data_IF_714093748049
#
_entry.id   IF_714093748049
#
_cell.length_a   1.000
_cell.length_b   1.000
_cell.length_c   1.000
_cell.angle_alpha   90.00
_cell.angle_beta   90.00
_cell.angle_gamma   90.00
#
_symmetry.space_group_name_H-M   'P 1'
#
loop_
_entity.id
_entity.type
_entity.pdbx_description
1 polymer ?
#
# COMPACT_ATOMS: atom_id res chain seq x y z
N UNK A 1 -24.36 40.17 17.30
CA UNK A 1 -23.23 39.62 17.19
C UNK A 1 -23.59 38.60 16.16
N UNK A 2 -22.97 38.91 14.86
CA UNK A 2 -23.91 38.36 13.67
C UNK A 2 -22.78 37.35 13.27
N UNK A 3 -22.87 36.01 13.43
CA UNK A 3 -22.01 35.24 12.86
C UNK A 3 -21.34 35.04 11.90
N UNK A 4 -19.84 34.57 11.98
CA UNK A 4 -18.88 34.94 10.89
C UNK A 4 -19.17 33.17 9.99
N UNK A 5 -19.11 33.80 9.02
CA UNK A 5 -19.09 32.41 7.73
C UNK A 5 -18.55 31.44 7.90
N UNK A 6 -18.77 30.38 8.81
CA UNK A 6 -17.62 29.30 8.39
C UNK A 6 -17.08 28.77 6.91
N UNK A 7 -15.76 29.60 7.03
CA UNK A 7 -14.81 28.78 6.23
C UNK A 7 -14.81 27.53 6.31
N UNK A 8 -14.84 26.84 4.49
CA UNK A 8 -14.71 25.52 4.44
C UNK A 8 -13.32 25.29 4.56
N UNK A 9 -13.14 24.66 5.20
CA UNK A 9 -11.73 23.72 5.95
C UNK A 9 -11.19 23.29 4.58
N UNK A 10 -10.73 24.00 3.53
CA UNK A 10 -10.29 23.79 2.47
C UNK A 10 -9.11 22.55 3.16
N UNK A 11 -8.53 21.54 1.94
CA UNK A 11 -7.92 20.46 2.75
C UNK A 11 -6.50 20.97 2.41
N UNK A 12 -5.49 21.31 3.65
CA UNK A 12 -3.78 21.48 3.27
C UNK A 12 -3.54 21.01 2.30
N UNK A 13 -2.78 21.39 1.50
CA UNK A 13 -2.03 21.43 0.11
C UNK A 13 -2.42 20.48 -1.19
N UNK A 14 -2.91 21.17 -1.36
CA UNK A 14 -3.12 20.04 -3.17
C UNK A 14 -1.85 20.15 -3.74
N UNK A 15 -0.38 20.15 -3.44
CA UNK A 15 0.26 20.11 -4.25
C UNK A 15 0.67 18.93 -4.87
N UNK A 16 0.34 18.88 -6.11
CA UNK A 16 0.24 17.58 -7.29
C UNK A 16 1.08 16.49 -6.87
N UNK A 17 2.93 17.62 -7.20
CA UNK A 17 3.77 17.06 -6.96
C UNK A 17 3.84 15.87 -5.43
N UNK A 18 3.42 16.76 -4.41
CA UNK A 18 3.41 16.03 -3.09
C UNK A 18 2.54 14.79 -2.90
N UNK A 19 1.52 14.65 -3.77
CA UNK A 19 0.27 13.76 -4.09
C UNK A 19 1.23 12.48 -5.12
N UNK A 20 2.11 12.81 -6.02
CA UNK A 20 2.57 12.03 -6.52
C UNK A 20 3.55 11.10 -5.93
N UNK A 21 4.16 12.12 -5.22
CA UNK A 21 5.05 11.09 -3.95
C UNK A 21 5.14 10.26 -3.71
N UNK A 22 3.75 10.72 -3.05
CA UNK A 22 2.90 9.69 -1.93
C UNK A 22 2.78 8.40 -2.45
N UNK A 23 1.80 8.59 -3.60
CA UNK A 23 1.14 7.38 -4.52
C UNK A 23 2.28 6.68 -5.35
N UNK A 24 3.67 7.59 -5.63
CA UNK A 24 4.81 6.89 -5.93
C UNK A 24 5.25 5.94 -4.93
N UNK A 25 5.55 6.20 -3.83
CA UNK A 25 5.71 5.83 -2.46
C UNK A 25 4.90 4.33 -1.89
N UNK A 26 3.79 4.34 -2.49
CA UNK A 26 2.83 3.49 -1.98
C UNK A 26 3.13 2.36 -3.59
N UNK A 27 3.33 2.57 -4.74
CA UNK A 27 3.87 2.02 -6.05
C UNK A 27 5.13 1.00 -5.76
N UNK A 28 6.09 1.61 -5.06
CA UNK A 28 7.42 1.07 -4.95
C UNK A 28 7.18 0.27 -3.39
N UNK A 29 6.22 0.61 -2.83
CA UNK A 29 6.27 -0.77 -1.39
C UNK A 29 5.28 -1.86 -2.37
N UNK A 30 4.56 -1.86 -3.13
CA UNK A 30 3.19 -2.83 -3.83
C UNK A 30 5.27 -3.66 -4.62
N UNK A 31 5.28 -2.76 -5.46
CA UNK A 31 6.77 -3.15 -6.24
C UNK A 31 7.50 -4.12 -5.65
N UNK A 32 7.74 -3.74 -4.46
CA UNK A 32 8.74 -4.95 -3.31
C UNK A 32 7.94 -6.13 -3.04
N UNK A 33 6.09 -5.67 -2.29
CA UNK A 33 6.03 -6.94 -2.01
C UNK A 33 5.77 -7.98 -3.10
N UNK A 34 5.64 -7.33 -3.92
CA UNK A 34 5.31 -8.60 -5.39
C UNK A 34 6.30 -9.28 -5.45
N UNK A 35 6.90 -8.66 -6.09
CA UNK A 35 8.70 -8.72 -6.28
C UNK A 35 9.36 -9.96 -5.48
N UNK A 36 9.02 -9.45 -4.32
CA UNK A 36 9.64 -10.70 -3.35
C UNK A 36 8.43 -11.65 -3.07
N UNK A 37 7.43 -11.81 -3.32
CA UNK A 37 6.60 -12.94 -3.66
C UNK A 37 6.58 -13.70 -4.73
N UNK A 38 6.69 -12.81 -5.73
CA UNK A 38 7.34 -13.56 -7.09
C UNK A 38 8.93 -14.27 -6.62
N UNK A 39 9.86 -13.80 -5.92
CA UNK A 39 11.22 -14.56 -6.04
C UNK A 39 11.09 -15.66 -4.92
N UNK A 40 10.07 -15.57 -3.93
CA UNK A 40 9.72 -16.67 -2.90
C UNK A 40 8.78 -17.95 -3.35
N UNK A 41 8.43 -17.77 -3.99
CA UNK A 41 7.19 -18.51 -5.01
C UNK A 41 8.34 -19.47 -5.76
N UNK A 42 9.23 -18.42 -7.28
CA UNK A 42 10.06 -19.18 -7.81
C UNK A 42 11.62 -19.94 -7.00
N UNK A 43 11.79 -19.69 -5.79
CA UNK A 43 12.64 -20.47 -4.92
C UNK A 43 11.98 -21.92 -4.98
N UNK A 44 10.75 -21.63 -4.31
CA UNK A 44 10.14 -22.70 -3.84
C UNK A 44 9.48 -23.57 -5.35
N UNK A 45 9.26 -22.96 -6.26
CA UNK A 45 9.15 -24.02 -7.99
C UNK A 45 10.28 -24.73 -7.47
N UNK A 46 11.50 -24.35 -7.63
CA UNK A 46 12.78 -24.84 -8.05
C UNK A 46 13.04 -25.98 -7.07
N UNK A 47 12.64 -25.70 -6.03
CA UNK A 47 12.53 -27.11 -4.59
C UNK A 47 12.04 -27.64 -4.76
N UNK A 48 10.19 -27.79 -5.19
CA UNK A 48 9.05 -29.08 -5.01
C UNK A 48 8.33 -29.25 -6.69
N UNK A 49 9.12 -28.69 -7.32
CA UNK A 49 9.36 -29.21 -9.07
C UNK A 49 8.03 -29.17 -9.82
N UNK A 50 7.16 -28.23 -9.17
CA UNK A 50 6.11 -27.95 -9.60
C UNK A 50 5.84 -26.35 -10.31
N UNK A 51 5.32 -26.15 -11.27
CA UNK A 51 5.54 -25.19 -12.38
C UNK A 51 4.42 -23.61 -11.99
N UNK A 52 3.85 -23.39 -10.42
CA UNK A 52 2.58 -22.79 -10.24
C UNK A 52 2.91 -22.38 -8.69
N UNK A 53 3.97 -22.24 -8.46
CA UNK A 53 4.66 -21.92 -7.16
C UNK A 53 5.10 -20.36 -7.52
N UNK A 54 5.57 -19.76 -8.45
CA UNK A 54 6.03 -18.31 -8.75
C UNK A 54 4.24 -17.91 -8.83
N UNK A 55 3.15 -18.34 -9.04
CA UNK A 55 1.60 -17.63 -9.46
C UNK A 55 1.35 -17.37 -8.15
N UNK A 56 1.44 -18.45 -7.01
CA UNK A 56 0.88 -18.18 -5.54
C UNK A 56 2.12 -17.36 -4.86
N UNK A 57 3.29 -17.50 -5.32
CA UNK A 57 3.79 -15.97 -4.53
C UNK A 57 3.44 -14.63 -4.65
N UNK A 58 3.10 -14.53 -6.13
CA UNK A 58 3.16 -13.11 -6.74
C UNK A 58 1.22 -13.13 -5.78
N UNK A 59 0.63 -13.96 -5.68
CA UNK A 59 -0.65 -13.39 -5.04
C UNK A 59 -0.64 -13.34 -3.80
N UNK A 60 0.24 -14.10 -2.82
CA UNK A 60 0.50 -13.62 -1.48
C UNK A 60 1.51 -12.81 -1.32
N UNK A 61 2.19 -12.11 -2.09
CA UNK A 61 3.29 -10.85 -1.83
C UNK A 61 2.01 -9.75 -2.43
N UNK A 62 1.03 -9.89 -3.21
CA UNK A 62 0.19 -8.77 -3.58
C UNK A 62 -0.38 -8.67 -2.32
N UNK A 63 -1.36 -9.66 -1.63
CA UNK A 63 -2.76 -9.84 -0.50
C UNK A 63 -1.33 -8.96 1.00
N UNK A 64 -0.27 -9.53 1.14
CA UNK A 64 0.62 -8.59 1.94
C UNK A 64 0.75 -7.28 1.79
N UNK A 65 1.29 -6.73 0.60
CA UNK A 65 1.48 -5.80 0.23
C UNK A 65 0.82 -4.60 0.56
N UNK A 66 -0.70 -5.17 0.23
CA UNK A 66 -1.79 -4.31 0.23
C UNK A 66 -2.27 -4.07 1.61
N UNK A 67 -2.35 -5.33 2.19
CA UNK A 67 -2.77 -5.66 3.42
C UNK A 67 -1.53 -4.53 4.68
N UNK A 68 -0.57 -4.80 4.15
CA UNK A 68 0.76 -3.60 4.88
C UNK A 68 0.34 -1.93 4.29
N UNK A 69 0.00 -1.72 3.74
CA UNK A 69 -0.55 -0.23 3.05
C UNK A 69 -1.75 0.02 3.81
N UNK A 70 -2.68 -1.10 3.85
CA UNK A 70 -4.08 -0.87 4.76
C UNK A 70 -3.68 -0.36 6.09
N UNK A 71 -2.51 -1.27 6.55
CA UNK A 71 -2.61 -1.12 7.94
C UNK A 71 -1.87 0.22 8.35
N UNK A 72 -1.13 0.60 7.36
CA UNK A 72 -0.16 2.02 7.39
C UNK A 72 -1.00 3.23 7.41
N UNK A 73 -1.75 2.89 6.56
CA UNK A 73 -3.21 3.92 6.49
C UNK A 73 -4.20 4.18 7.72
N UNK A 74 -4.44 2.82 7.84
CA UNK A 74 -5.30 3.08 9.31
C UNK A 74 -4.53 3.67 10.64
N UNK A 75 -3.35 3.51 10.76
CA UNK A 75 -1.87 3.73 11.76
C UNK A 75 -2.15 5.33 11.71
N UNK A 76 -1.76 6.02 10.48
CA UNK A 76 -1.68 7.14 10.86
C UNK A 76 -2.99 8.03 10.58
N UNK A 77 -4.46 7.62 9.99
CA UNK A 77 -5.26 8.17 9.52
C UNK A 77 -6.17 7.92 11.22
N UNK A 78 -6.00 7.46 11.99
CA UNK A 78 -6.13 7.25 13.86
C UNK A 78 -7.44 6.45 13.54
N UNK A 79 -7.93 5.64 12.73
CA UNK A 79 -8.83 5.09 12.80
C UNK A 79 -9.70 3.19 13.37
N UNK A 80 -8.25 3.35 14.33
CA UNK A 80 -8.06 2.22 14.82
C UNK A 80 -7.43 2.67 17.13
N UNK A 81 -8.41 3.85 17.47
CA UNK A 81 -8.79 3.70 18.80
C UNK A 81 -9.91 3.15 19.39
N UNK A 82 -9.84 2.11 20.10
CA UNK A 82 -11.23 1.87 20.82
C UNK A 82 -11.00 3.13 22.17
#
# INVERSE_FOLDING_TARGET
MADSPRKPDLPQDENPWRTAGLVAGLGVELAVCVGLGWWLGTVYDDRNGTDYGYLTGVVVGLVAGIGSAVALIRKFTGAGRP
#
